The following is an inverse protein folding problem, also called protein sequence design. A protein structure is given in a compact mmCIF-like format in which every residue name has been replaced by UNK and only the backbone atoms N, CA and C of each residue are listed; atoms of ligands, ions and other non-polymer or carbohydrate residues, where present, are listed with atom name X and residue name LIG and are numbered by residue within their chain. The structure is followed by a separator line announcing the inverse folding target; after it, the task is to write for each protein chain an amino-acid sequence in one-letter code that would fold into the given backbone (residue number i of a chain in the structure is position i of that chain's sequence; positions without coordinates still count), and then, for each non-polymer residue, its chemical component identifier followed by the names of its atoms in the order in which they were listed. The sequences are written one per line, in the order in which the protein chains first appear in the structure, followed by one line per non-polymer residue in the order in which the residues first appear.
data_IF_036133223722
#
_entry.id   IF_036133223722
#
_cell.length_a   1.000
_cell.length_b   1.000
_cell.length_c   1.000
_cell.angle_alpha   90.00
_cell.angle_beta   90.00
_cell.angle_gamma   90.00
#
_symmetry.space_group_name_H-M   'P 1'
#
loop_
_entity.id
_entity.type
_entity.pdbx_description
1 polymer ?
#
# COMPACT_ATOMS: atom_id res chain seq x y z
N UNK A 1 5.02 -1.91 -6.20
CA UNK A 1 5.05 -0.62 -6.82
C UNK A 1 5.02 -0.26 -8.20
N UNK A 2 5.48 -1.28 -9.03
CA UNK A 2 5.60 -0.66 -10.87
C UNK A 2 4.46 -0.78 -11.54
N UNK A 3 3.54 -1.84 -10.99
CA UNK A 3 2.07 -1.97 -11.24
C UNK A 3 0.99 -1.09 -10.93
N UNK A 4 0.94 -0.46 -9.88
CA UNK A 4 -0.02 0.75 -8.94
C UNK A 4 0.52 2.09 -9.64
N UNK A 5 2.12 2.47 -10.02
CA UNK A 5 2.21 3.20 -10.70
C UNK A 5 1.82 3.60 -12.06
N UNK A 6 1.61 2.31 -13.14
CA UNK A 6 1.41 2.13 -14.28
C UNK A 6 -0.31 2.50 -14.11
N UNK A 7 -1.03 1.81 -13.46
CA UNK A 7 -2.44 1.66 -13.29
C UNK A 7 -3.16 3.53 -12.93
N UNK A 8 -2.34 4.00 -12.07
CA UNK A 8 -2.26 5.36 -12.05
C UNK A 8 -2.13 6.16 -13.08
N UNK A 9 -0.82 5.98 -13.52
CA UNK A 9 -0.84 6.54 -15.32
C UNK A 9 -1.48 6.44 -16.41
N UNK A 10 -2.41 5.64 -16.22
CA UNK A 10 -3.13 4.90 -17.47
C UNK A 10 -4.12 5.67 -17.50
N UNK A 11 -4.75 6.44 -19.09
CA UNK A 11 -5.43 7.00 -19.07
C UNK A 11 -6.88 5.94 -18.56
N UNK A 12 -7.78 6.82 -18.34
CA UNK A 12 -9.24 6.83 -18.33
C UNK A 12 -9.68 7.11 -19.23
N UNK A 13 -9.58 8.23 -19.84
CA UNK A 13 -10.26 8.86 -20.84
C UNK A 13 -9.05 9.97 -22.12
N UNK A 14 -9.91 10.30 -23.18
CA UNK A 14 -8.96 11.05 -24.25
C UNK A 14 -8.20 11.87 -23.30
N UNK A 15 -8.58 12.64 -22.21
CA UNK A 15 -7.99 14.32 -21.47
C UNK A 15 -7.36 13.60 -19.96
N UNK A 16 -7.44 12.59 -19.75
CA UNK A 16 -7.37 12.38 -18.27
C UNK A 16 -6.99 10.90 -17.76
N UNK A 17 -6.31 10.92 -17.11
CA UNK A 17 -5.67 9.53 -15.96
C UNK A 17 -6.74 8.69 -15.32
N UNK A 18 -6.01 7.36 -14.35
CA UNK A 18 -6.49 7.11 -13.34
C UNK A 18 -6.22 8.37 -12.47
N UNK A 19 -5.17 8.99 -11.88
CA UNK A 19 -5.32 9.55 -10.95
C UNK A 19 -5.33 10.88 -10.70
N UNK A 20 -6.00 11.43 -12.23
CA UNK A 20 -6.72 12.47 -12.22
C UNK A 20 -8.02 12.47 -11.80
N UNK A 21 -8.30 11.42 -11.42
CA UNK A 21 -9.91 11.00 -10.90
C UNK A 21 -10.29 9.87 -9.22
N UNK A 22 -9.25 9.44 -9.14
CA UNK A 22 -8.88 8.99 -8.03
C UNK A 22 -7.27 9.10 -7.43
N UNK A 23 -7.68 9.02 -6.33
CA UNK A 23 -6.55 9.98 -5.12
C UNK A 23 -5.87 8.47 -5.05
N UNK A 24 -4.84 8.16 -5.49
CA UNK A 24 -3.85 6.68 -5.25
C UNK A 24 -3.11 7.04 -3.66
N UNK A 25 -3.44 6.00 -2.69
CA UNK A 25 -2.41 6.06 -1.26
C UNK A 25 -2.04 5.05 -1.10
N UNK A 26 -0.60 4.95 -0.40
CA UNK A 26 -0.22 3.82 -0.30
C UNK A 26 -0.52 4.21 1.37
N UNK A 27 -0.53 3.06 2.54
CA UNK A 27 -0.18 3.38 3.95
C UNK A 27 1.06 2.20 3.71
N UNK A 28 2.30 3.06 4.23
CA UNK A 28 3.61 1.89 4.79
C UNK A 28 3.22 1.70 6.48
N UNK A 29 3.03 0.36 5.98
CA UNK A 29 2.38 -0.96 7.71
C UNK A 29 3.73 -1.12 7.90
N UNK A 30 3.35 -2.85 8.76
CA UNK A 30 4.52 -3.45 9.17
C UNK A 30 5.27 -4.20 7.61
N UNK A 31 6.77 -4.06 8.34
CA UNK A 31 8.09 -4.84 7.04
C UNK A 31 7.20 -6.26 7.02
N UNK A 32 7.12 -6.58 6.10
CA UNK A 32 6.92 -8.46 5.57
C UNK A 32 7.46 -9.07 5.51
N UNK A 33 8.59 -8.78 5.31
CA UNK A 33 9.71 -9.45 4.59
C UNK A 33 11.30 -9.04 5.58
N UNK A 34 11.65 -8.97 6.85
CA UNK A 34 12.18 -8.46 7.76
C UNK A 34 13.65 -8.78 7.27
N UNK A 35 14.47 -8.09 7.49
CA UNK A 35 15.87 -8.83 7.22
C UNK A 35 16.15 -9.60 8.80
N UNK A 36 16.37 -11.06 8.46
CA UNK A 36 16.75 -11.55 9.66
C UNK A 36 17.89 -11.02 10.95
N UNK A 37 17.46 -11.38 12.00
CA UNK A 37 16.95 -12.56 12.63
C UNK A 37 15.66 -12.18 12.62
N UNK A 38 14.92 -11.24 12.18
CA UNK A 38 13.58 -11.11 12.21
C UNK A 38 12.70 -11.51 11.76
N UNK A 39 11.37 -12.12 12.62
CA UNK A 39 10.23 -12.83 11.70
C UNK A 39 9.18 -11.63 11.38
N UNK A 40 8.94 -12.25 9.87
CA UNK A 40 7.54 -12.11 9.37
C UNK A 40 6.97 -11.72 10.10
N UNK A 41 5.65 -10.43 10.12
CA UNK A 41 4.44 -10.48 11.15
C UNK A 41 3.71 -10.91 10.17
N UNK A 42 4.02 -11.21 8.87
CA UNK A 42 2.95 -11.46 8.30
C UNK A 42 3.19 -13.21 7.67
N UNK A 43 3.93 -13.58 7.82
CA UNK A 43 4.32 -15.16 7.90
C UNK A 43 4.67 -15.90 8.76
N UNK A 44 4.97 -15.22 9.86
CA UNK A 44 5.77 -16.08 11.14
C UNK A 44 7.05 -16.81 10.75
N UNK A 45 7.58 -16.57 9.30
CA UNK A 45 8.94 -17.02 9.54
C UNK A 45 9.98 -16.05 9.28
N UNK A 46 11.48 -16.50 8.94
CA UNK A 46 12.54 -15.64 8.79
C UNK A 46 12.76 -15.55 7.11
N UNK A 47 12.99 -14.37 6.47
CA UNK A 47 12.63 -14.69 5.09
C UNK A 47 14.51 -15.26 4.59
N UNK A 48 14.52 -15.57 3.64
CA UNK A 48 16.13 -15.15 2.91
C UNK A 48 16.68 -13.83 2.70
N UNK A 49 17.64 -13.97 2.55
CA UNK A 49 18.46 -12.03 2.78
C UNK A 49 18.41 -11.52 1.12
N UNK A 50 17.91 -12.42 0.13
CA UNK A 50 17.83 -11.48 -1.27
C UNK A 50 16.09 -11.24 -1.48
N UNK A 51 15.51 -11.52 -0.61
CA UNK A 51 13.89 -10.89 0.10
C UNK A 51 13.13 -9.99 0.51
N UNK A 52 14.90 -9.53 1.52
CA UNK A 52 15.24 -8.81 2.93
C UNK A 52 16.11 -7.95 2.76
N UNK A 53 15.45 -7.00 2.72
CA UNK A 53 16.49 -5.37 2.54
C UNK A 53 16.38 -4.59 3.26
N UNK A 54 15.08 -4.70 4.15
CA UNK A 54 15.02 -3.45 5.61
C UNK A 54 14.43 -4.58 6.80
N UNK A 55 15.11 -3.57 7.61
CA UNK A 55 14.73 -4.31 9.18
C UNK A 55 13.24 -3.91 9.37
N UNK A 56 12.84 -4.60 10.47
CA UNK A 56 11.89 -4.32 10.93
C UNK A 56 11.65 -2.89 12.28
N UNK A 57 11.15 -1.86 11.63
CA UNK A 57 10.82 -0.90 12.56
C UNK A 57 10.22 -1.06 13.71
N UNK A 58 11.44 -0.49 15.13
CA UNK A 58 10.66 -0.88 16.24
C UNK A 58 10.18 0.52 16.43
N UNK A 59 10.72 1.78 15.84
CA UNK A 59 10.47 3.27 16.30
C UNK A 59 9.28 3.60 15.35
N UNK A 60 8.86 4.73 15.59
CA UNK A 60 7.83 5.58 13.82
C UNK A 60 8.91 6.26 13.01
N UNK A 61 10.48 6.27 13.74
CA UNK A 61 10.98 7.17 13.11
C UNK A 61 11.98 5.91 12.01
N UNK A 62 12.32 4.75 12.45
CA UNK A 62 12.80 4.01 11.85
C UNK A 62 11.55 3.52 10.48
N UNK A 63 9.79 3.46 10.87
CA UNK A 63 9.47 3.37 9.78
C UNK A 63 9.00 4.18 9.05
N UNK A 64 8.89 5.41 9.01
CA UNK A 64 9.38 6.50 8.41
C UNK A 64 10.29 6.51 7.53
N UNK A 65 11.57 6.23 7.51
CA UNK A 65 13.13 5.96 6.88
C UNK A 65 12.64 4.46 5.96
N UNK A 66 11.53 3.88 5.98
CA UNK A 66 11.73 2.73 5.49
C UNK A 66 10.71 3.13 4.46
N UNK A 67 9.42 4.25 4.87
CA UNK A 67 8.43 4.52 3.91
C UNK A 67 8.84 5.64 3.16
N UNK A 68 10.07 6.50 3.28
CA UNK A 68 10.54 7.26 2.27
C UNK A 68 11.45 6.32 1.09
N UNK A 69 11.90 5.86 1.80
CA UNK A 69 12.83 4.56 0.38
C UNK A 69 12.51 4.28 -0.68
N UNK A 70 10.89 3.45 0.44
CA UNK A 70 9.51 3.28 -0.75
C UNK A 70 8.50 4.05 -1.72
N UNK A 71 8.53 5.03 -1.10
CA UNK A 71 7.61 6.40 -1.40
C UNK A 71 8.61 6.89 -2.52
N UNK A 72 10.43 6.45 -2.59
CA UNK A 72 10.79 7.11 -3.77
C UNK A 72 10.71 6.03 -5.14
N UNK A 73 9.90 5.22 -4.61
CA UNK A 73 9.45 4.80 -5.87
C UNK A 73 8.13 4.30 -6.88
N UNK A 74 7.56 5.38 -5.73
CA UNK A 74 5.90 5.97 -6.25
C UNK A 74 6.04 6.83 -7.05
N UNK A 75 5.77 7.10 -8.34
CA UNK A 75 5.63 8.36 -9.49
C UNK A 75 4.15 8.67 -9.42
N UNK A 76 4.45 10.31 -9.92
CA UNK A 76 2.97 10.44 -10.23
C UNK A 76 2.52 11.46 -9.00
N UNK A 77 1.17 11.58 -8.77
CA UNK A 77 0.48 12.37 -7.73
C UNK A 77 -0.23 11.30 -6.81
N UNK A 78 0.71 10.72 -5.89
CA UNK A 78 0.37 9.54 -4.96
C UNK A 78 0.86 9.91 -3.81
N UNK A 79 0.08 9.29 -3.08
CA UNK A 79 0.16 9.90 -1.36
C UNK A 79 1.00 8.90 -1.19
N UNK A 80 2.08 8.91 -0.03
CA UNK A 80 2.53 7.85 1.19
C UNK A 80 2.17 8.28 2.51
N UNK A 81 1.18 7.57 3.10
CA UNK A 81 1.41 7.91 4.53
C UNK A 81 1.74 6.68 4.95
N UNK A 82 1.79 6.50 6.31
CA UNK A 82 3.14 6.04 7.45
C UNK A 82 1.79 5.56 8.62
N UNK A 83 1.39 4.15 8.70
CA UNK A 83 0.84 3.52 9.83
C UNK A 83 1.72 3.89 11.09
N UNK A 84 0.42 3.97 12.36
CA UNK A 84 1.40 4.95 13.65
C UNK A 84 2.52 3.54 14.39
N UNK A 85 3.41 4.12 15.05
CA UNK A 85 4.15 2.82 15.55
C UNK A 85 4.70 3.81 16.89
N UNK A 86 3.67 4.03 17.44
CA UNK A 86 3.74 4.74 19.03
C UNK A 86 3.04 4.22 20.01
N UNK A 87 3.22 4.53 21.75
CA UNK A 87 2.78 4.04 22.64
C UNK A 87 1.40 4.23 22.49
N UNK A 88 0.52 3.20 23.12
CA UNK A 88 -0.63 3.34 22.91
C UNK A 88 -1.53 3.66 21.74
N UNK A 89 -0.62 2.90 20.26
CA UNK A 89 -1.19 3.64 18.64
C UNK A 89 -0.03 2.68 17.87
N UNK A 90 -0.35 1.05 18.27
CA UNK A 90 0.62 0.20 17.72
C UNK A 90 0.05 -0.19 16.45
N UNK A 91 0.35 0.09 15.57
CA UNK A 91 -0.41 -0.54 14.03
C UNK A 91 -2.01 -0.85 13.81
N UNK A 92 -2.39 0.94 13.81
CA UNK A 92 -3.52 0.78 13.79
C UNK A 92 -4.25 0.37 12.51
N UNK A 93 -3.55 0.68 11.59
CA UNK A 93 -3.88 0.49 9.83
C UNK A 93 -3.66 -1.08 9.84
N UNK A 94 -2.45 -1.68 9.98
CA UNK A 94 -2.36 -3.17 10.00
C UNK A 94 -3.55 -3.73 10.39
N UNK A 95 -3.71 -3.35 12.12
CA UNK A 95 -4.49 -3.98 12.71
C UNK A 95 -6.12 -3.93 12.47
N UNK A 96 -6.62 -2.66 11.67
CA UNK A 96 -8.11 -2.59 11.38
C UNK A 96 -8.41 -3.42 10.02
N UNK A 97 -7.68 -3.30 8.71
CA UNK A 97 -7.82 -3.78 7.65
C UNK A 97 -6.99 -5.50 7.44
N UNK A 98 -6.07 -5.95 8.60
CA UNK A 98 -5.89 -7.65 8.70
C UNK A 98 -4.59 -7.37 7.94
N UNK A 99 -3.67 -8.67 8.07
CA UNK A 99 -2.78 -8.85 7.65
C UNK A 99 -2.31 -9.00 6.23
N UNK A 100 -2.65 -7.97 5.46
CA UNK A 100 -1.94 -8.33 4.06
C UNK A 100 -1.33 -7.22 3.29
N UNK A 101 -0.05 -7.53 3.35
CA UNK A 101 1.23 -6.89 2.93
C UNK A 101 1.08 -6.10 1.62
N UNK A 102 -0.04 -7.19 0.92
CA UNK A 102 0.10 -6.07 -1.06
C UNK A 102 -1.95 -6.15 -1.23
N UNK A 103 -2.44 -5.90 0.07
CA UNK A 103 -3.93 -5.84 -0.37
C UNK A 103 -4.07 -4.38 -1.11
N UNK A 104 -5.43 -3.83 -1.46
CA UNK A 104 -6.21 -2.83 -1.77
C UNK A 104 -7.24 -2.40 -1.73
N UNK A 105 -7.34 -1.63 -1.23
CA UNK A 105 -9.30 -0.96 -0.79
C UNK A 105 -9.54 0.26 -1.87
N UNK A 106 -10.49 0.08 -2.99
CA UNK A 106 -11.37 0.66 -3.42
C UNK A 106 -12.30 1.61 -2.77
N UNK A 107 -11.91 2.52 -2.36
CA UNK A 107 -13.27 3.70 -1.41
C UNK A 107 -13.60 4.84 -2.00
N UNK A 108 -15.29 4.69 -1.66
CA UNK A 108 -15.67 5.68 -2.49
C UNK A 108 -15.65 7.36 -1.47
N UNK A 109 -16.23 7.93 -2.43
CA UNK A 109 -16.21 9.38 -1.83
C UNK A 109 -16.91 9.67 -0.41
N UNK A 110 -17.83 8.69 -0.40
CA UNK A 110 -18.86 8.78 1.31
C UNK A 110 -18.67 7.94 2.34
N UNK A 111 -16.96 7.49 1.59
CA UNK A 111 -15.95 6.65 2.51
C UNK A 111 -16.67 4.98 3.19
N UNK A 112 -17.11 4.72 2.16
CA UNK A 112 -17.45 3.25 2.05
C UNK A 112 -16.52 2.52 0.87
N UNK A 113 -16.14 1.03 1.70
CA UNK A 113 -15.27 0.26 0.71
C UNK A 113 -16.30 -0.18 -0.25
N UNK A 114 -15.77 0.20 -1.51
CA UNK A 114 -16.77 -0.57 -2.93
C UNK A 114 -16.07 -2.01 -3.11
N UNK A 115 -14.75 -2.14 -3.19
CA UNK A 115 -13.61 -3.24 -3.46
C UNK A 115 -13.00 -3.48 -2.49
N UNK A 116 -12.73 -4.55 -2.33
CA UNK A 116 -11.68 -5.37 -1.26
C UNK A 116 -10.59 -6.31 -2.43
N UNK A 117 -9.17 -5.89 -2.74
CA UNK A 117 -8.42 -7.33 -2.88
C UNK A 117 -7.32 -7.59 -1.83
N UNK A 118 -7.40 -8.74 -1.69
CA UNK A 118 -6.71 -9.41 -0.24
C UNK A 118 -4.90 -9.13 -0.82
N UNK A 119 -4.88 -9.33 -2.03
CA UNK A 119 -3.89 -9.30 -3.01
C UNK A 119 -3.93 -8.72 -4.32
N UNK A 120 -3.14 -7.41 -4.43
CA UNK A 120 -3.41 -6.59 -5.44
C UNK A 120 -3.47 -7.09 -6.65
N UNK A 121 -4.44 -6.94 -7.61
CA UNK A 121 -4.62 -7.28 -9.39
C UNK A 121 -4.65 -5.78 -10.11
N UNK A 122 -3.51 -5.03 -10.83
CA UNK A 122 -3.94 -4.17 -11.34
C UNK A 122 -5.31 -3.96 -12.54
N UNK A 123 -5.35 -5.43 -13.38
CA UNK A 123 -6.52 -5.51 -14.32
C UNK A 123 -7.79 -5.75 -13.89
N UNK A 124 -7.90 -6.07 -12.80
CA UNK A 124 -9.45 -6.50 -11.89
C UNK A 124 -9.31 -4.98 -11.01
N UNK A 125 -8.44 -4.69 -10.50
CA UNK A 125 -8.87 -2.57 -9.73
C UNK A 125 -9.22 -2.18 -10.79
N UNK A 126 -8.57 -1.99 -11.72
CA UNK A 126 -8.86 -1.27 -13.08
C UNK A 126 -10.12 -1.25 -13.43
N UNK A 127 -10.83 -2.32 -13.96
CA UNK A 127 -12.08 -2.76 -13.91
C UNK A 127 -13.10 -2.35 -12.78
N UNK A 128 -12.94 -2.19 -11.47
CA UNK A 128 -13.44 -1.79 -10.76
C UNK A 128 -13.39 -0.41 -10.68
N UNK A 129 -12.57 0.14 -10.78
CA UNK A 129 -12.63 1.46 -10.85
C UNK A 129 -13.35 2.19 -11.88
N UNK A 130 -12.84 1.69 -13.05
CA UNK A 130 -13.85 1.82 -14.43
C UNK A 130 -15.29 2.17 -13.75
N UNK A 131 -16.05 1.22 -13.30
CA UNK A 131 -17.60 0.34 -13.24
C UNK A 131 -17.99 1.66 -11.78
N UNK A 132 -17.22 1.78 -11.14
CA UNK A 132 -17.30 3.04 -9.86
C UNK A 132 -17.32 4.86 -10.95
N UNK A 133 -16.55 4.98 -11.32
CA UNK A 133 -17.02 5.68 -12.17
C UNK A 133 -17.64 6.36 -13.03
N UNK A 134 -17.96 5.16 -13.59
CA UNK A 134 -19.55 5.30 -14.96
C UNK A 134 -20.64 5.66 -13.64
N UNK A 135 -21.36 5.12 -12.35
CA UNK A 135 -22.12 5.51 -11.95
C UNK A 135 -22.22 6.91 -11.39
#
# INVERSE_FOLDING_TARGET
MPALNSLAAKPFDTTTTFADRISFVHIYVVEPHPKAPEVSPYSGNVWEAQYSTKIQPHTYEQRCANARDTGALVTGRQLMLVDALTPGANNPVWCTYGTCPNCAFLIRQDGTVDTVHTWFNAASMESAMRTLLAR
#
